data_IF_344474074627
#
_entry.id   IF_344474074627
#
_cell.length_a   1.000
_cell.length_b   1.000
_cell.length_c   1.000
_cell.angle_alpha   90.00
_cell.angle_beta   90.00
_cell.angle_gamma   90.00
#
_symmetry.space_group_name_H-M   'P 1'
#
loop_
_entity.id
_entity.type
_entity.pdbx_description
1 polymer ?
#
# COMPACT_ATOMS: atom_id res chain seq x y z
N UNK A 1 44.20 -29.51 -0.92
CA UNK A 1 45.29 -28.46 -1.87
C UNK A 1 45.35 -27.44 -1.32
N UNK A 2 46.85 -27.22 -1.29
CA UNK A 2 46.96 -25.61 -0.96
C UNK A 2 46.62 -24.58 -2.32
N UNK A 3 46.66 -23.53 -2.04
CA UNK A 3 47.70 -22.43 -1.28
C UNK A 3 46.83 -21.05 -0.99
N UNK A 4 47.73 -20.91 0.17
CA UNK A 4 47.56 -19.42 1.13
C UNK A 4 48.96 -18.99 0.17
N UNK A 5 49.08 -17.89 -0.02
CA UNK A 5 50.04 -17.23 -0.18
C UNK A 5 50.12 -15.90 0.31
N UNK A 6 50.70 -15.71 1.06
CA UNK A 6 51.56 -14.60 2.27
C UNK A 6 52.41 -13.35 1.36
N UNK A 7 52.50 -12.36 1.72
CA UNK A 7 53.22 -11.70 1.18
C UNK A 7 53.46 -10.19 1.48
N UNK A 8 53.44 -9.65 3.04
CA UNK A 8 54.39 -8.71 3.74
C UNK A 8 54.79 -7.86 3.03
N UNK A 9 54.34 -6.26 2.60
CA UNK A 9 55.34 -5.02 2.54
C UNK A 9 55.08 -3.90 3.23
N UNK A 10 55.52 -3.37 3.38
CA UNK A 10 55.83 -2.39 4.58
C UNK A 10 55.37 -0.54 3.82
N UNK A 11 54.72 -0.26 4.85
CA UNK A 11 54.31 1.02 5.19
C UNK A 11 55.74 1.66 4.75
N UNK A 12 55.85 3.44 4.26
CA UNK A 12 55.90 4.30 4.86
C UNK A 12 55.18 5.51 4.70
N UNK A 13 54.73 6.10 5.82
CA UNK A 13 54.09 7.07 6.10
C UNK A 13 54.60 8.79 5.32
N UNK A 14 53.35 9.48 4.14
CA UNK A 14 53.52 10.52 3.90
C UNK A 14 52.07 11.15 4.54
N UNK A 15 52.69 11.91 5.31
CA UNK A 15 52.14 12.97 5.74
C UNK A 15 52.47 14.14 5.46
N UNK A 16 51.52 14.91 4.74
CA UNK A 16 51.64 16.18 3.67
C UNK A 16 50.66 16.34 3.17
N UNK A 17 49.98 17.57 3.37
CA UNK A 17 49.08 18.77 2.57
C UNK A 17 47.44 18.28 2.31
N UNK A 18 47.03 18.16 3.77
CA UNK A 18 45.55 18.73 3.94
C UNK A 18 45.76 20.04 3.52
N UNK A 19 45.05 20.84 2.64
CA UNK A 19 44.95 22.50 2.24
C UNK A 19 44.56 22.52 0.64
N UNK A 20 43.05 23.15 0.62
CA UNK A 20 42.69 24.07 -0.65
C UNK A 20 41.89 22.46 -0.96
N UNK A 21 40.89 22.39 -1.08
CA UNK A 21 39.58 21.79 -1.67
C UNK A 21 38.74 22.32 -1.10
N UNK A 22 38.34 23.73 -1.05
CA UNK A 22 36.98 24.26 -0.25
C UNK A 22 36.37 25.32 -0.95
N UNK A 23 37.13 25.16 -2.65
CA UNK A 23 36.10 26.19 -3.21
C UNK A 23 34.54 26.16 -4.28
N UNK A 24 34.06 25.39 -3.80
CA UNK A 24 32.77 25.46 -4.66
C UNK A 24 31.43 25.95 -3.63
N UNK A 25 31.85 26.95 -2.73
CA UNK A 25 30.41 26.51 -1.50
C UNK A 25 29.54 27.80 -2.13
N UNK A 26 29.54 28.67 -3.14
CA UNK A 26 29.20 30.08 -4.06
C UNK A 26 28.81 30.17 -5.03
N UNK A 27 28.93 29.11 -5.72
CA UNK A 27 28.55 28.78 -7.25
C UNK A 27 27.28 28.91 -7.70
N UNK A 28 26.17 28.47 -6.69
CA UNK A 28 25.13 27.96 -6.45
C UNK A 28 24.23 29.22 -5.26
N UNK A 29 24.38 30.31 -5.52
CA UNK A 29 23.68 30.75 -4.52
C UNK A 29 22.86 31.95 -5.40
N UNK A 30 21.81 31.35 -5.86
CA UNK A 30 21.19 32.43 -6.83
C UNK A 30 20.83 33.51 -6.49
N UNK A 31 21.04 35.03 -6.95
CA UNK A 31 20.94 35.88 -5.87
C UNK A 31 19.46 36.85 -6.74
N UNK A 32 18.47 36.93 -5.96
CA UNK A 32 17.41 38.16 -6.09
C UNK A 32 17.94 39.13 -6.23
N UNK A 33 16.72 39.36 -7.43
CA UNK A 33 17.36 40.65 -8.51
C UNK A 33 16.66 41.72 -7.54
N UNK A 34 17.49 42.85 -6.83
CA UNK A 34 16.81 43.95 -6.21
C UNK A 34 16.34 45.08 -6.77
N UNK A 35 16.08 45.26 -8.02
CA UNK A 35 15.02 45.78 -8.69
C UNK A 35 13.70 45.05 -9.00
N UNK A 36 13.43 43.81 -8.61
CA UNK A 36 12.18 42.91 -8.44
C UNK A 36 11.51 43.32 -7.12
N UNK A 37 10.06 44.24 -7.45
CA UNK A 37 9.33 44.19 -6.20
C UNK A 37 8.83 43.05 -5.63
N UNK A 38 9.11 41.45 -5.88
CA UNK A 38 9.02 40.82 -5.25
C UNK A 38 10.35 40.24 -4.34
N UNK A 39 11.13 40.74 -4.76
CA UNK A 39 12.57 40.71 -3.75
C UNK A 39 12.52 40.49 -2.46
N UNK A 40 11.81 41.57 -1.36
CA UNK A 40 11.35 41.05 0.14
C UNK A 40 11.03 39.81 0.10
N UNK A 41 9.89 39.57 -0.33
CA UNK A 41 9.40 38.32 -0.59
C UNK A 41 10.48 36.65 -1.03
N UNK A 42 11.01 36.94 -1.95
CA UNK A 42 11.65 36.19 -2.27
C UNK A 42 12.46 35.57 -1.11
N UNK A 43 13.35 36.69 -1.22
CA UNK A 43 14.28 36.73 0.00
C UNK A 43 14.20 36.18 1.08
N UNK A 44 13.12 36.24 2.17
CA UNK A 44 12.32 35.68 2.62
C UNK A 44 11.68 34.25 2.76
N UNK A 45 11.73 33.68 1.24
CA UNK A 45 11.42 32.24 1.11
C UNK A 45 12.96 31.56 1.15
N UNK A 46 13.45 32.17 0.56
CA UNK A 46 14.78 31.51 0.74
C UNK A 46 15.74 31.49 1.96
N UNK A 47 15.61 32.73 2.86
CA UNK A 47 16.21 32.41 4.45
C UNK A 47 15.56 31.43 4.76
N UNK A 48 13.95 31.36 4.68
CA UNK A 48 13.46 30.21 5.34
C UNK A 48 13.77 28.62 4.90
N UNK A 49 14.06 28.60 4.08
CA UNK A 49 14.40 27.37 3.63
C UNK A 49 15.79 26.60 3.17
N UNK A 50 17.01 27.82 3.45
CA UNK A 50 18.40 27.84 3.21
C UNK A 50 18.89 26.55 4.05
N UNK A 51 18.42 25.97 4.76
CA UNK A 51 18.96 24.81 5.25
C UNK A 51 18.59 23.76 5.28
N UNK A 52 19.45 23.02 3.92
CA UNK A 52 19.05 21.47 3.78
C UNK A 52 19.53 20.63 5.02
N UNK A 53 18.68 19.17 5.17
CA UNK A 53 19.41 18.24 6.21
C UNK A 53 21.08 17.97 5.61
N UNK A 54 21.52 17.97 6.53
CA UNK A 54 23.16 17.48 5.71
C UNK A 54 23.13 15.89 6.14
N UNK A 55 23.82 15.47 5.27
CA UNK A 55 23.97 13.86 4.97
C UNK A 55 24.16 13.40 6.39
N UNK A 56 24.40 13.88 7.45
CA UNK A 56 24.78 13.46 8.99
C UNK A 56 23.72 13.40 9.35
N UNK A 57 22.60 14.00 8.96
CA UNK A 57 21.20 14.41 9.52
C UNK A 57 19.88 12.80 9.27
N UNK A 58 20.77 12.35 8.26
CA UNK A 58 19.73 10.82 7.57
C UNK A 58 20.35 9.99 8.36
N UNK A 59 19.41 9.22 9.10
CA UNK A 59 19.20 8.22 9.97
C UNK A 59 20.24 7.23 9.45
N UNK A 60 21.43 6.38 10.34
CA UNK A 60 22.59 5.20 9.93
C UNK A 60 21.22 4.19 9.09
N UNK A 61 21.83 3.70 8.46
CA UNK A 61 21.73 2.24 7.73
C UNK A 61 21.30 1.26 8.95
N UNK A 62 19.93 0.54 8.55
CA UNK A 62 19.35 -0.50 9.70
C UNK A 62 20.72 -1.32 9.79
N UNK A 63 20.66 -2.37 10.99
CA UNK A 63 21.86 -3.04 11.25
C UNK A 63 21.60 -4.04 11.41
N UNK A 64 19.86 -4.27 11.04
CA UNK A 64 19.27 -5.97 11.68
C UNK A 64 18.64 -6.09 10.04
N UNK A 65 19.10 -5.84 8.72
CA UNK A 65 19.08 -6.48 7.97
C UNK A 65 19.11 -8.00 7.29
N UNK A 66 18.10 -8.77 6.80
CA UNK A 66 18.74 -9.64 6.43
C UNK A 66 20.20 -10.06 5.63
N UNK A 67 20.77 -11.24 5.85
CA UNK A 67 22.15 -11.47 4.79
C UNK A 67 21.56 -11.64 3.79
N UNK A 68 22.35 -12.06 2.64
CA UNK A 68 22.25 -11.61 1.71
C UNK A 68 21.48 -13.75 1.32
N UNK A 69 22.26 -14.35 2.16
CA UNK A 69 22.10 -15.82 2.26
C UNK A 69 20.84 -15.99 3.10
N UNK A 70 19.94 -15.35 3.62
CA UNK A 70 19.13 -15.65 4.26
C UNK A 70 17.96 -15.25 3.23
N UNK A 71 18.27 -14.36 2.58
CA UNK A 71 17.50 -13.76 1.79
C UNK A 71 16.89 -14.98 0.42
N UNK A 72 18.23 -15.45 -0.27
CA UNK A 72 18.72 -16.48 -0.80
C UNK A 72 17.75 -17.96 -0.38
N UNK A 73 17.74 -18.02 1.09
CA UNK A 73 17.19 -19.10 1.27
C UNK A 73 16.11 -19.18 1.52
N UNK A 74 15.48 -17.88 1.64
CA UNK A 74 13.71 -17.77 2.34
C UNK A 74 13.20 -18.09 0.51
N UNK A 75 13.70 -17.01 -0.50
CA UNK A 75 13.42 -17.24 -1.51
C UNK A 75 13.47 -18.83 -1.92
N UNK A 76 14.46 -19.85 -1.99
CA UNK A 76 14.15 -21.09 -2.08
C UNK A 76 13.17 -22.01 -1.67
N UNK A 77 12.87 -21.18 -0.12
CA UNK A 77 11.42 -21.99 -0.21
C UNK A 77 10.24 -21.76 -0.44
N UNK A 78 10.04 -20.38 -0.67
CA UNK A 78 8.82 -19.57 -1.39
C UNK A 78 8.95 -20.54 -2.55
N UNK A 79 9.89 -20.27 -3.46
CA UNK A 79 9.90 -21.15 -4.86
C UNK A 79 9.48 -23.01 -4.62
N UNK A 80 9.86 -23.60 -3.57
CA UNK A 80 9.45 -24.86 -3.40
C UNK A 80 7.99 -24.84 -3.23
N UNK A 81 7.65 -24.11 -2.31
CA UNK A 81 6.09 -23.75 -1.64
C UNK A 81 5.41 -24.09 -3.24
N UNK A 82 5.65 -22.78 -3.73
CA UNK A 82 4.85 -22.75 -4.80
C UNK A 82 4.92 -23.36 -6.07
N UNK A 83 5.99 -24.45 -6.01
CA UNK A 83 5.86 -26.17 -6.70
C UNK A 83 4.95 -26.82 -6.07
N UNK A 84 4.98 -27.15 -4.72
CA UNK A 84 3.90 -27.81 -4.04
C UNK A 84 2.69 -27.66 -4.11
N UNK A 85 2.26 -25.81 -4.06
CA UNK A 85 1.01 -25.36 -4.33
C UNK A 85 0.33 -25.59 -5.80
N UNK A 86 1.36 -25.72 -6.64
CA UNK A 86 0.94 -25.56 -8.12
C UNK A 86 0.34 -27.23 -8.50
N UNK A 87 1.09 -27.96 -8.04
CA UNK A 87 0.86 -29.60 -7.94
C UNK A 87 -0.21 -29.54 -7.38
N UNK A 88 -0.78 -29.02 -5.92
CA UNK A 88 -2.34 -29.53 -5.28
C UNK A 88 -3.33 -29.08 -6.48
N UNK A 89 -2.97 -27.56 -7.03
CA UNK A 89 -4.08 -27.39 -7.55
C UNK A 89 -4.29 -28.01 -9.22
N UNK A 90 -3.35 -28.44 -9.82
CA UNK A 90 -3.71 -29.05 -11.00
C UNK A 90 -4.08 -30.69 -10.89
N UNK A 91 -3.99 -30.82 -9.17
CA UNK A 91 -4.56 -32.39 -8.87
C UNK A 91 -6.35 -31.72 -8.12
N UNK A 92 -6.88 -30.56 -8.62
CA UNK A 92 -7.81 -30.24 -8.00
C UNK A 92 -8.43 -30.93 -9.51
N UNK A 93 -9.81 -31.82 -9.08
CA UNK A 93 -10.37 -31.94 -10.26
C UNK A 93 -11.40 -31.19 -10.41
N UNK A 94 -11.92 -30.32 -11.61
CA UNK A 94 -12.76 -28.64 -11.95
C UNK A 94 -13.57 -29.78 -12.29
N UNK A 95 -14.69 -30.67 -11.62
CA UNK A 95 -15.86 -30.84 -12.33
C UNK A 95 -17.17 -29.73 -11.93
N UNK A 96 -17.68 -29.39 -12.75
CA UNK A 96 -19.24 -29.18 -12.55
C UNK A 96 -19.65 -30.06 -12.51
N UNK A 97 -20.27 -30.33 -12.02
CA UNK A 97 -20.74 -31.88 -11.62
C UNK A 97 -22.13 -32.07 -12.25
N UNK A 98 -22.80 -30.83 -12.56
CA UNK A 98 -24.12 -30.54 -13.23
C UNK A 98 -23.79 -29.79 -14.58
N UNK A 99 -24.29 -29.90 -15.19
CA UNK A 99 -24.94 -29.24 -16.82
C UNK A 99 -24.37 -27.95 -16.62
N UNK A 100 -23.85 -26.83 -16.82
CA UNK A 100 -23.12 -25.29 -17.15
C UNK A 100 -24.53 -24.60 -17.07
N UNK A 101 -25.48 -25.11 -17.99
CA UNK A 101 -26.46 -24.03 -18.17
C UNK A 101 -27.84 -24.83 -17.28
N UNK A 102 -27.75 -25.57 -16.62
CA UNK A 102 -29.04 -26.17 -15.73
C UNK A 102 -27.95 -25.36 -14.09
N UNK A 103 -26.92 -25.39 -14.14
CA UNK A 103 -26.26 -24.22 -12.68
C UNK A 103 -26.75 -23.38 -13.24
N UNK A 104 -26.10 -22.55 -14.23
CA UNK A 104 -26.26 -20.93 -14.48
C UNK A 104 -28.13 -20.73 -14.34
N UNK A 105 -29.09 -21.09 -15.03
CA UNK A 105 -29.97 -21.26 -14.72
C UNK A 105 -30.85 -21.38 -13.22
N UNK A 106 -30.18 -22.58 -12.37
CA UNK A 106 -30.23 -22.42 -11.01
C UNK A 106 -30.46 -21.30 -10.21
N UNK A 107 -28.95 -20.59 -10.42
CA UNK A 107 -28.52 -19.38 -9.78
C UNK A 107 -29.45 -18.59 -10.33
N UNK A 108 -29.88 -17.78 -12.12
CA UNK A 108 -30.81 -17.23 -12.53
C UNK A 108 -32.00 -17.20 -12.13
N UNK A 109 -32.76 -18.21 -11.28
CA UNK A 109 -34.03 -18.55 -10.46
C UNK A 109 -34.00 -18.06 -9.01
N UNK A 110 -32.68 -18.04 -8.39
CA UNK A 110 -32.54 -17.73 -7.13
C UNK A 110 -32.67 -15.72 -6.77
N UNK A 111 -32.61 -15.69 -8.18
CA UNK A 111 -32.09 -14.13 -8.36
C UNK A 111 -33.94 -13.30 -9.01
N UNK A 112 -34.41 -12.58 -8.25
CA UNK A 112 -35.51 -12.00 -8.44
C UNK A 112 -35.37 -11.01 -9.18
N UNK A 113 -35.48 -10.59 -10.27
CA UNK A 113 -34.62 -9.31 -11.41
C UNK A 113 -35.59 -8.03 -10.46
N UNK A 114 -36.80 -8.56 -10.50
CA UNK A 114 -37.53 -7.01 -10.07
C UNK A 114 -37.25 -7.23 -8.47
N UNK A 115 -36.68 -8.02 -7.47
CA UNK A 115 -35.76 -7.04 -6.70
C UNK A 115 -34.59 -6.21 -6.30
N UNK A 116 -33.60 -6.85 -7.91
CA UNK A 116 -32.42 -6.80 -7.86
C UNK A 116 -32.41 -5.25 -8.98
N UNK A 117 -33.30 -4.69 -9.34
CA UNK A 117 -33.30 -3.84 -10.36
C UNK A 117 -32.82 -2.57 -9.11
N UNK A 118 -32.45 -1.73 -10.33
CA UNK A 118 -32.01 -0.28 -9.87
C UNK A 118 -33.19 0.21 -9.03
N UNK A 119 -33.75 1.57 -8.06
CA UNK A 119 -34.69 1.90 -7.91
C UNK A 119 -35.18 2.79 -8.96
N UNK A 120 -35.86 2.39 -9.82
CA UNK A 120 -36.05 3.27 -11.01
C UNK A 120 -36.94 4.78 -10.59
N UNK A 121 -37.45 6.11 -10.91
CA UNK A 121 -38.04 7.04 -10.94
C UNK A 121 -39.15 6.47 -10.01
N UNK A 122 -39.88 6.59 -8.91
CA UNK A 122 -40.60 6.72 -7.92
C UNK A 122 -41.76 8.10 -7.88
N UNK A 123 -43.11 8.01 -7.68
CA UNK A 123 -43.45 8.98 -7.71
C UNK A 123 -43.65 9.55 -6.18
N UNK A 124 -44.34 10.91 -5.51
CA UNK A 124 -44.49 10.83 -4.34
C UNK A 124 -45.18 10.03 -3.69
N UNK A 125 -46.61 9.27 -4.32
CA UNK A 125 -47.18 8.85 -3.74
C UNK A 125 -47.04 7.32 -3.62
N UNK A 126 -46.16 6.97 -4.43
CA UNK A 126 -45.75 5.39 -4.21
C UNK A 126 -44.86 5.39 -3.00
N UNK A 127 -43.96 6.49 -3.01
CA UNK A 127 -43.27 6.62 -1.89
C UNK A 127 -44.02 6.61 -0.60
N UNK A 128 -44.91 7.48 -0.33
CA UNK A 128 -45.87 7.37 0.65
C UNK A 128 -46.42 6.50 1.02
N UNK A 129 -46.83 5.60 0.02
CA UNK A 129 -47.63 3.86 -0.26
C UNK A 129 -46.94 3.09 0.83
N UNK A 130 -45.40 2.97 -0.02
CA UNK A 130 -44.19 2.15 0.32
C UNK A 130 -43.60 2.52 2.41
N UNK A 131 -43.47 3.96 2.48
CA UNK A 131 -43.40 3.94 3.70
C UNK A 131 -44.40 3.98 4.73
N UNK A 132 -45.57 3.55 4.33
CA UNK A 132 -46.84 2.99 5.03
C UNK A 132 -46.67 1.38 5.27
N UNK A 133 -47.08 1.18 4.37
CA UNK A 133 -46.16 -0.36 4.31
C UNK A 133 -45.46 -0.68 5.45
N UNK A 134 -44.23 -0.14 5.67
CA UNK A 134 -43.42 0.12 6.68
C UNK A 134 -43.63 -0.23 8.15
N UNK A 135 -44.56 1.20 7.86
CA UNK A 135 -45.05 1.61 9.29
C UNK A 135 -46.10 0.50 9.67
N UNK A 136 -46.84 -0.28 8.98
CA UNK A 136 -47.86 -0.64 9.20
C UNK A 136 -47.08 -2.58 10.04
N UNK A 137 -46.00 -2.70 9.08
CA UNK A 137 -45.14 -3.86 9.55
C UNK A 137 -44.28 -3.40 10.98
N UNK A 138 -43.61 -2.39 11.09
CA UNK A 138 -43.14 -2.42 11.95
C UNK A 138 -43.98 -2.11 13.50
N UNK A 139 -45.71 -2.04 13.30
CA UNK A 139 -46.11 -2.03 14.62
C UNK A 139 -46.07 -3.06 15.27
N UNK A 140 -45.87 -3.20 16.55
CA UNK A 140 -45.51 -4.16 17.36
C UNK A 140 -46.61 -5.17 17.29
N UNK A 141 -46.98 -6.45 17.55
CA UNK A 141 -48.30 -7.33 17.74
C UNK A 141 -48.69 -7.09 19.15
N UNK A 142 -49.85 -7.31 18.53
CA UNK A 142 -50.68 -7.05 20.13
C UNK A 142 -49.99 -7.77 21.20
N UNK A 143 -50.57 -7.39 22.70
CA UNK A 143 -49.99 -7.51 23.61
C UNK A 143 -50.64 -9.33 23.89
N UNK A 144 -50.32 -10.19 24.59
CA UNK A 144 -50.52 -11.92 24.71
C UNK A 144 -51.08 -11.60 25.94
N UNK A 145 -52.37 -11.65 26.22
CA UNK A 145 -52.89 -11.22 27.53
C UNK A 145 -52.16 -12.96 28.46
N UNK A 146 -51.86 -12.16 29.63
CA UNK A 146 -50.94 -12.72 30.52
C UNK A 146 -51.98 -13.31 31.86
N UNK A 147 -52.34 -14.88 32.19
CA UNK A 147 -53.07 -14.59 33.37
C UNK A 147 -52.14 -14.38 34.32
N UNK A 148 -52.55 -13.10 35.64
CA UNK A 148 -51.70 -12.95 36.67
C UNK A 148 -52.00 -14.46 37.64
N UNK A 149 -50.80 -14.67 38.24
CA UNK A 149 -51.04 -15.86 39.36
C UNK A 149 -51.73 -15.39 40.63
#
# INVERSE_FOLDING_TARGET
MNVFLSKKTILPATTGLLLLTGGCVGSFDPKTDAASPLAPRIQQLVDAHREYPRWADFPAAPTDLPQPSQVAAHVGTLNTESGALATQVAGIDWTLESDPAAFVESISRRFDPARMAPIGAQTPDEVEAFAESLRRRAAAPPPIDRPRP
#
